data_IF_326958894703
#
_entry.id   IF_326958894703
#
_cell.length_a   1.000
_cell.length_b   1.000
_cell.length_c   1.000
_cell.angle_alpha   90.00
_cell.angle_beta   90.00
_cell.angle_gamma   90.00
#
_symmetry.space_group_name_H-M   'P 1'
#
loop_
_entity.id
_entity.type
_entity.pdbx_description
1 polymer ?
#
# COMPACT_ATOMS: atom_id res chain seq x y z
N UNK A 1 17.91 -25.80 -31.73
CA UNK A 1 18.60 -24.64 -31.48
C UNK A 1 19.07 -25.01 -29.73
N UNK A 2 20.35 -25.75 -29.38
CA UNK A 2 20.65 -26.06 -28.49
C UNK A 2 21.08 -24.69 -27.84
N UNK A 3 20.56 -24.32 -26.15
CA UNK A 3 21.26 -23.30 -25.30
C UNK A 3 22.32 -23.67 -24.65
N UNK A 4 23.11 -22.69 -24.45
CA UNK A 4 24.31 -22.39 -23.85
C UNK A 4 23.83 -22.09 -22.34
N UNK A 5 25.14 -22.12 -21.90
CA UNK A 5 25.24 -21.88 -20.22
C UNK A 5 25.08 -20.23 -19.99
N UNK A 6 25.50 -19.34 -20.70
CA UNK A 6 25.18 -18.24 -20.70
C UNK A 6 23.50 -17.64 -21.48
N UNK A 7 22.91 -18.48 -21.96
CA UNK A 7 21.72 -18.79 -22.18
C UNK A 7 20.89 -18.60 -21.15
N UNK A 8 21.06 -19.87 -20.74
CA UNK A 8 20.16 -20.22 -19.69
C UNK A 8 20.47 -19.63 -18.37
N UNK A 9 21.67 -18.75 -17.99
CA UNK A 9 21.88 -17.03 -16.82
C UNK A 9 20.40 -16.66 -17.60
N UNK A 10 21.11 -16.01 -18.46
CA UNK A 10 20.13 -15.02 -18.76
C UNK A 10 18.60 -15.05 -18.79
N UNK A 11 17.90 -16.10 -19.34
CA UNK A 11 16.74 -16.73 -19.16
C UNK A 11 16.37 -16.91 -17.43
N UNK A 12 17.08 -17.37 -16.49
CA UNK A 12 17.01 -17.05 -15.25
C UNK A 12 17.09 -15.91 -14.66
N UNK A 13 18.03 -14.82 -15.20
CA UNK A 13 17.61 -13.28 -14.84
C UNK A 13 16.56 -12.87 -14.94
N UNK A 14 15.79 -13.17 -16.18
CA UNK A 14 14.98 -12.33 -16.93
C UNK A 14 13.50 -12.89 -15.99
N UNK A 15 14.00 -14.30 -16.14
CA UNK A 15 12.71 -14.99 -15.06
C UNK A 15 11.90 -14.61 -13.62
N UNK A 16 13.55 -14.60 -12.87
CA UNK A 16 13.68 -13.43 -11.88
C UNK A 16 13.08 -12.15 -11.80
N UNK A 17 13.37 -11.46 -12.48
CA UNK A 17 13.03 -9.88 -12.97
C UNK A 17 11.39 -10.19 -13.00
N UNK A 18 10.45 -10.83 -13.42
CA UNK A 18 8.97 -10.59 -14.17
C UNK A 18 8.69 -11.51 -12.63
N UNK A 19 8.93 -12.45 -11.88
CA UNK A 19 8.29 -13.19 -11.02
C UNK A 19 8.51 -13.04 -9.96
N UNK A 20 10.02 -12.23 -9.74
CA UNK A 20 10.32 -11.57 -8.15
C UNK A 20 10.62 -10.31 -8.44
N UNK A 21 9.89 -9.26 -8.46
CA UNK A 21 9.92 -7.83 -8.59
C UNK A 21 10.86 -7.30 -6.98
N UNK A 22 11.66 -6.50 -7.21
CA UNK A 22 12.23 -6.50 -5.82
C UNK A 22 12.42 -4.67 -5.55
N UNK A 23 12.01 -4.68 -4.39
CA UNK A 23 12.64 -3.04 -3.84
C UNK A 23 13.34 -3.10 -2.52
N UNK A 24 14.22 -2.09 -2.51
CA UNK A 24 14.98 -2.23 -1.58
C UNK A 24 14.54 -0.69 -0.51
N UNK A 25 14.56 -1.36 0.87
CA UNK A 25 14.75 -0.27 2.02
C UNK A 25 15.96 -0.14 2.31
N UNK A 26 16.41 0.96 1.64
CA UNK A 26 17.68 1.23 2.73
C UNK A 26 17.37 2.08 4.01
N UNK A 27 17.44 1.04 5.23
CA UNK A 27 17.73 0.98 6.57
C UNK A 27 18.59 1.81 7.08
N UNK A 28 18.28 2.67 8.53
CA UNK A 28 19.53 3.26 8.77
C UNK A 28 19.89 4.86 8.33
N UNK A 29 18.89 4.99 7.27
CA UNK A 29 19.38 6.16 6.59
C UNK A 29 19.53 7.48 7.28
N UNK A 30 19.47 7.73 8.93
CA UNK A 30 19.17 8.84 9.74
C UNK A 30 20.49 8.56 10.21
N UNK A 31 21.72 7.81 9.83
CA UNK A 31 22.95 7.61 10.37
C UNK A 31 23.82 7.43 9.39
N UNK A 32 23.37 7.16 8.06
CA UNK A 32 24.15 6.83 6.96
C UNK A 32 24.62 8.29 6.27
N UNK A 33 26.08 7.92 5.70
CA UNK A 33 26.77 8.98 4.85
C UNK A 33 25.52 9.56 3.89
N UNK A 34 25.52 10.89 3.34
CA UNK A 34 24.53 11.20 1.76
C UNK A 34 25.74 10.63 1.00
N UNK A 35 26.68 10.52 0.84
CA UNK A 35 27.12 9.51 -0.85
C UNK A 35 26.80 8.25 -0.22
N UNK A 36 26.44 7.41 0.58
CA UNK A 36 25.76 6.20 0.37
C UNK A 36 24.36 6.18 -0.14
N UNK A 37 23.59 6.92 0.36
CA UNK A 37 22.41 7.35 0.12
C UNK A 37 22.09 7.46 -1.89
N UNK A 38 23.44 8.04 -1.72
CA UNK A 38 22.89 8.77 -3.36
C UNK A 38 23.42 7.52 -3.99
N UNK A 39 24.39 7.00 -3.59
CA UNK A 39 25.10 5.71 -4.95
C UNK A 39 23.61 4.95 -4.79
N UNK A 40 23.32 4.51 -3.45
CA UNK A 40 21.57 3.62 -3.44
C UNK A 40 20.83 3.98 -4.25
N UNK A 41 20.22 5.42 -4.98
CA UNK A 41 19.55 5.99 -5.62
C UNK A 41 20.09 5.80 -7.21
N UNK A 42 21.57 5.90 -7.24
CA UNK A 42 21.20 5.63 -8.62
C UNK A 42 21.51 4.26 -9.26
N UNK A 43 21.01 3.18 -8.14
CA UNK A 43 21.11 1.83 -8.90
C UNK A 43 19.72 1.63 -9.49
N UNK A 44 19.43 0.83 -10.47
CA UNK A 44 18.22 0.54 -11.62
C UNK A 44 16.84 -0.07 -10.79
N UNK A 45 16.96 0.51 -9.66
CA UNK A 45 15.89 -0.27 -8.78
C UNK A 45 15.13 0.59 -8.04
N UNK A 46 14.05 0.07 -7.10
CA UNK A 46 13.29 1.13 -6.41
C UNK A 46 14.15 0.97 -5.04
N UNK A 47 14.53 2.39 -4.75
CA UNK A 47 15.46 2.48 -3.34
C UNK A 47 14.64 3.60 -2.74
N UNK A 48 14.43 3.40 -1.43
CA UNK A 48 13.86 4.02 -0.31
C UNK A 48 14.59 4.03 0.62
N UNK A 49 15.05 5.44 1.23
CA UNK A 49 15.90 5.54 2.32
C UNK A 49 14.64 5.42 3.78
N UNK A 50 14.87 4.77 4.49
CA UNK A 50 14.13 4.07 5.90
C UNK A 50 14.93 4.14 6.80
N UNK A 51 14.09 4.54 8.14
CA UNK A 51 14.53 4.42 9.38
C UNK A 51 13.25 3.45 10.03
N UNK A 52 13.65 2.30 10.60
CA UNK A 52 12.86 1.51 10.98
C UNK A 52 12.85 1.39 12.71
N UNK A 53 13.95 2.35 13.41
CA UNK A 53 13.99 2.49 14.69
C UNK A 53 13.45 3.82 14.67
N UNK A 54 12.78 4.58 14.22
CA UNK A 54 12.24 5.74 14.26
C UNK A 54 10.82 5.37 14.20
N UNK A 55 9.94 4.59 12.52
CA UNK A 55 8.81 4.33 12.83
C UNK A 55 8.66 2.88 14.34
N UNK A 56 8.94 2.65 14.59
CA UNK A 56 8.82 1.30 15.67
C UNK A 56 8.84 2.40 17.02
N UNK A 57 9.51 4.08 17.25
CA UNK A 57 9.43 4.20 18.44
C UNK A 57 8.07 5.14 17.96
N UNK A 58 7.46 5.51 17.09
CA UNK A 58 6.84 6.32 16.79
C UNK A 58 5.48 5.67 17.03
N UNK A 59 5.07 4.49 16.36
CA UNK A 59 4.23 3.63 16.80
C UNK A 59 4.25 2.94 17.94
N UNK A 60 5.19 2.50 18.71
CA UNK A 60 5.33 2.55 20.16
C UNK A 60 4.92 3.36 20.91
N UNK A 61 4.98 5.27 20.92
CA UNK A 61 4.94 6.13 21.43
C UNK A 61 2.95 6.48 21.16
N UNK A 62 2.40 5.96 19.84
CA UNK A 62 1.32 6.13 19.81
C UNK A 62 0.34 5.31 20.67
N UNK A 63 1.00 3.80 20.29
CA UNK A 63 0.43 2.99 20.97
C UNK A 63 -0.23 3.24 22.34
N UNK A 64 1.13 4.40 23.17
CA UNK A 64 1.08 4.21 24.64
C UNK A 64 0.06 5.67 24.82
N UNK A 65 -0.15 6.22 24.02
CA UNK A 65 -1.56 7.40 23.98
C UNK A 65 -0.87 8.37 23.77
N UNK A 66 0.97 8.67 23.94
CA UNK A 66 1.62 10.03 24.17
C UNK A 66 1.42 10.91 23.35
N UNK A 67 1.37 10.38 21.77
CA UNK A 67 1.43 10.71 20.40
C UNK A 67 0.31 10.12 20.07
N UNK A 68 -0.39 11.47 19.13
CA UNK A 68 -1.33 11.02 17.72
C UNK A 68 -0.50 11.19 16.61
N UNK A 69 -0.33 9.92 16.02
CA UNK A 69 0.89 9.29 14.60
C UNK A 69 0.33 8.46 13.83
N UNK A 70 -0.21 8.92 12.77
CA UNK A 70 -0.44 7.05 11.72
C UNK A 70 0.39 7.23 11.11
N UNK A 71 0.76 6.08 10.34
CA UNK A 71 2.36 5.43 10.28
C UNK A 71 2.14 5.96 8.54
N UNK A 72 3.36 6.58 8.28
CA UNK A 72 3.17 7.26 7.10
C UNK A 72 3.46 8.98 7.14
N UNK A 73 3.25 8.91 8.33
CA UNK A 73 2.58 10.90 8.84
C UNK A 73 4.10 11.42 8.77
N UNK A 74 3.94 12.47 7.97
CA UNK A 74 5.30 13.70 8.06
C UNK A 74 5.53 14.29 9.11
N UNK A 75 3.83 13.70 10.22
CA UNK A 75 4.54 14.70 11.17
C UNK A 75 3.60 13.82 12.58
N UNK A 76 3.20 14.22 14.09
CA UNK A 76 3.17 13.77 15.12
C UNK A 76 2.83 14.81 15.71
N UNK A 77 1.16 14.76 16.73
CA UNK A 77 0.89 15.76 17.64
C UNK A 77 0.59 14.77 19.00
N UNK A 78 1.92 15.45 19.54
CA UNK A 78 1.73 15.53 21.24
C UNK A 78 0.81 15.57 22.33
N UNK A 79 -0.10 14.20 22.63
CA UNK A 79 -1.70 14.26 23.48
C UNK A 79 -0.97 14.62 24.61
N UNK A 80 0.17 14.51 25.19
CA UNK A 80 0.68 14.63 26.93
C UNK A 80 1.66 15.19 26.75
N UNK A 81 1.90 15.96 28.09
CA UNK A 81 3.04 16.76 28.56
C UNK A 81 3.72 16.17 29.47
N UNK A 82 3.05 14.90 29.99
CA UNK A 82 3.78 13.97 30.81
C UNK A 82 5.21 13.56 30.09
N UNK A 83 5.92 13.65 28.92
CA UNK A 83 7.22 13.02 28.86
C UNK A 83 8.21 13.14 29.26
N UNK A 84 9.10 11.76 30.05
CA UNK A 84 10.36 11.66 30.29
C UNK A 84 11.38 12.51 29.24
N UNK A 85 12.61 13.11 29.87
CA UNK A 85 13.44 13.73 29.11
C UNK A 85 14.24 13.00 28.48
N UNK A 86 14.18 11.71 28.39
CA UNK A 86 14.83 10.00 27.63
C UNK A 86 13.84 10.37 26.44
N UNK A 87 12.62 10.11 26.48
CA UNK A 87 11.28 10.18 25.64
C UNK A 87 11.27 11.40 24.46
N UNK A 88 11.38 12.49 25.39
CA UNK A 88 11.20 13.60 24.86
C UNK A 88 12.45 14.16 23.56
N UNK A 89 14.08 13.48 23.97
CA UNK A 89 14.76 13.74 23.36
C UNK A 89 14.74 12.82 22.05
N UNK A 90 14.04 11.51 22.32
CA UNK A 90 13.84 10.38 21.28
C UNK A 90 13.25 10.99 20.32
N UNK A 91 12.00 11.43 20.57
CA UNK A 91 10.94 12.09 19.61
C UNK A 91 11.45 13.51 19.27
N UNK A 92 12.54 14.05 19.42
CA UNK A 92 12.98 15.06 18.94
C UNK A 92 14.29 14.40 17.62
N UNK A 93 14.60 13.91 18.36
CA UNK A 93 16.01 13.15 17.56
C UNK A 93 15.30 12.45 15.89
N UNK A 94 13.82 11.62 16.08
CA UNK A 94 12.88 11.19 15.02
C UNK A 94 12.43 12.79 14.08
N UNK A 95 11.95 13.41 14.66
CA UNK A 95 11.56 15.04 14.25
C UNK A 95 12.22 15.05 13.12
N UNK A 96 14.37 15.66 13.69
CA UNK A 96 15.27 15.55 12.50
C UNK A 96 15.13 14.81 11.19
N UNK A 97 14.95 13.30 11.95
CA UNK A 97 15.23 12.31 10.53
C UNK A 97 13.78 12.26 9.61
N UNK A 98 12.75 12.89 9.90
CA UNK A 98 11.31 13.15 9.21
C UNK A 98 11.44 14.71 8.49
N UNK A 99 11.78 15.62 9.40
CA UNK A 99 12.87 16.96 8.45
C UNK A 99 13.32 16.41 7.31
N UNK A 100 14.75 15.61 7.44
CA UNK A 100 15.30 15.55 6.34
C UNK A 100 14.76 14.57 5.24
N UNK A 101 13.86 14.13 5.53
CA UNK A 101 13.80 12.93 4.82
C UNK A 101 11.97 12.59 4.25
N UNK A 102 11.23 13.70 4.65
CA UNK A 102 9.76 13.78 4.74
C UNK A 102 8.84 13.13 5.69
N UNK A 103 9.60 11.40 5.68
CA UNK A 103 8.62 10.44 6.51
C UNK A 103 10.02 9.43 6.42
N UNK A 104 9.36 8.48 8.00
CA UNK A 104 9.92 7.33 8.28
C UNK A 104 10.44 6.68 7.18
N UNK A 105 10.11 6.48 6.18
CA UNK A 105 10.30 5.45 4.78
C UNK A 105 9.44 4.07 4.49
N UNK A 106 8.65 3.85 5.96
CA UNK A 106 8.95 2.80 6.01
C UNK A 106 7.21 2.20 4.98
N UNK A 107 6.63 3.04 5.73
CA UNK A 107 5.12 3.02 4.78
C UNK A 107 5.47 3.42 3.56
N UNK A 108 6.19 4.24 3.10
CA UNK A 108 6.24 4.53 1.38
C UNK A 108 7.07 3.07 0.76
N UNK A 109 7.87 2.60 1.42
CA UNK A 109 7.75 1.10 1.16
C UNK A 109 6.62 0.24 0.94
N UNK A 110 5.62 0.10 1.78
CA UNK A 110 4.73 -0.75 1.37
C UNK A 110 3.90 -0.12 0.53
N UNK A 111 3.62 1.20 -0.02
CA UNK A 111 2.81 2.05 -0.80
C UNK A 111 3.62 1.56 -2.06
N UNK A 112 4.88 2.14 -2.53
CA UNK A 112 5.30 1.44 -3.68
C UNK A 112 5.72 0.00 -3.73
N UNK A 113 5.45 -0.24 -3.07
CA UNK A 113 5.50 -2.39 -3.48
C UNK A 113 4.08 -2.40 -3.98
N UNK A 114 2.67 -2.24 -3.06
CA UNK A 114 1.53 -2.58 -3.42
C UNK A 114 1.17 -1.84 -4.97
N UNK A 115 1.86 -0.43 -4.94
CA UNK A 115 1.01 0.48 -6.38
C UNK A 115 1.87 0.26 -7.50
N UNK A 116 3.34 -0.27 -6.80
CA UNK A 116 3.93 0.01 -8.25
C UNK A 116 4.77 -1.06 -8.10
N UNK A 117 5.27 -1.86 -7.93
CA UNK A 117 6.10 -3.04 -7.76
C UNK A 117 5.32 -4.15 -7.98
N UNK A 118 3.89 -4.38 -7.48
CA UNK A 118 3.05 -5.18 -8.03
C UNK A 118 1.56 -4.57 -8.70
N UNK A 119 1.87 -3.22 -8.95
CA UNK A 119 0.73 -2.59 -10.17
C UNK A 119 -0.76 -2.84 -9.52
N UNK A 120 -0.72 -2.63 -7.98
CA UNK A 120 -2.31 -3.40 -7.46
C UNK A 120 -2.64 -1.93 -7.66
N UNK A 121 -4.09 -1.58 -7.22
CA UNK A 121 -5.16 -0.83 -7.18
C UNK A 121 -6.30 -1.49 -6.16
N UNK A 122 -6.71 -0.37 -4.71
CA UNK A 122 -7.44 -0.97 -3.98
C UNK A 122 -8.76 -0.40 -4.47
N UNK A 123 -9.70 -1.62 -5.11
CA UNK A 123 -11.27 -1.11 -4.61
C UNK A 123 -12.33 -1.41 -3.39
N UNK A 124 -13.21 -0.70 -3.28
CA UNK A 124 -13.89 -1.13 -2.15
C UNK A 124 -15.76 -1.97 -2.47
N UNK A 125 -15.81 -3.13 -2.44
CA UNK A 125 -17.35 -3.10 -2.65
C UNK A 125 -18.18 -3.01 -1.51
N UNK A 126 -19.05 -2.18 -1.95
CA UNK A 126 -20.17 -2.13 -0.65
C UNK A 126 -21.64 -2.61 -1.29
N UNK A 127 -22.56 -2.82 -0.23
CA UNK A 127 -24.07 -3.24 -1.05
C UNK A 127 -24.91 -1.92 -1.14
N UNK A 128 -24.54 -0.90 -0.28
CA UNK A 128 -25.42 0.32 -0.53
C UNK A 128 -24.82 1.01 -0.98
N UNK A 129 -25.03 1.64 -2.24
CA UNK A 129 -23.90 2.94 -3.19
C UNK A 129 -24.11 4.01 -2.59
N UNK A 130 -25.97 3.85 -2.22
CA UNK A 130 -26.03 5.54 -1.75
C UNK A 130 -25.19 5.78 -0.36
N UNK A 131 -24.83 5.02 0.99
CA UNK A 131 -24.69 4.94 2.19
C UNK A 131 -22.94 4.93 1.75
N UNK A 132 -22.12 3.52 0.98
CA UNK A 132 -21.12 3.29 0.95
C UNK A 132 -20.81 2.36 1.97
N UNK A 133 -21.43 1.54 2.14
CA UNK A 133 -21.97 0.80 3.31
C UNK A 133 -22.70 -0.86 2.94
N UNK A 134 -22.13 -2.10 4.05
CA UNK A 134 -22.77 -3.11 4.02
C UNK A 134 -24.24 -3.11 5.07
N UNK A 135 -24.74 -4.21 4.99
CA UNK A 135 -26.07 -4.74 5.17
C UNK A 135 -26.21 -3.96 6.97
N UNK A 136 -25.08 -3.66 7.79
CA UNK A 136 -24.94 -3.42 9.26
C UNK A 136 -24.60 -2.18 9.21
N UNK A 137 -24.42 -1.41 8.54
CA UNK A 137 -24.17 -0.16 8.06
C UNK A 137 -22.57 0.26 8.48
N UNK A 138 -21.80 -0.33 8.06
CA UNK A 138 -20.22 -0.36 8.31
C UNK A 138 -20.14 0.84 7.00
N UNK A 139 -19.37 1.70 7.17
CA UNK A 139 -19.09 2.45 6.18
C UNK A 139 -17.64 2.27 5.48
N UNK A 140 -17.77 1.43 4.24
CA UNK A 140 -16.26 0.90 3.17
C UNK A 140 -16.01 -0.28 4.27
N UNK A 141 -16.77 -1.63 4.17
CA UNK A 141 -16.84 -2.75 4.78
C UNK A 141 -14.98 -3.04 4.59
N UNK A 142 -15.04 -2.95 3.54
CA UNK A 142 -13.60 -4.40 2.80
C UNK A 142 -12.94 -3.18 1.83
N UNK A 143 -11.75 -3.80 1.93
CA UNK A 143 -10.96 -2.59 0.88
C UNK A 143 -9.94 -4.16 0.34
N UNK A 144 -10.22 -4.45 -1.14
CA UNK A 144 -9.59 -5.43 -2.14
C UNK A 144 -8.27 -5.00 -2.94
N UNK A 145 -7.23 -5.96 -2.82
CA UNK A 145 -6.17 -5.57 -3.93
C UNK A 145 -6.31 -6.46 -4.39
N UNK A 146 -6.27 -5.19 -6.45
CA UNK A 146 -6.81 -5.98 -7.27
C UNK A 146 -5.12 -5.67 -8.47
N UNK A 147 -5.11 -6.55 -9.35
CA UNK A 147 -4.24 -5.91 -10.64
C UNK A 147 -5.15 -4.73 -11.12
N UNK A 148 -4.26 -4.08 -11.61
CA UNK A 148 -4.06 -2.75 -12.14
C UNK A 148 -5.12 -3.60 -14.04
N UNK A 149 -6.11 -2.67 -14.25
CA UNK A 149 -7.11 -3.79 -15.57
C UNK A 149 -8.01 -5.04 -14.99
N UNK A 150 -8.18 -5.14 -13.63
CA UNK A 150 -9.12 -6.18 -13.80
C UNK A 150 -10.56 -5.67 -13.84
N UNK A 151 -11.62 -6.51 -13.67
CA UNK A 151 -12.75 -5.94 -14.05
C UNK A 151 -13.52 -5.70 -12.87
N UNK A 152 -15.03 -5.50 -13.02
CA UNK A 152 -16.08 -5.89 -12.51
C UNK A 152 -16.79 -7.26 -12.13
N UNK A 153 -16.05 -8.12 -12.84
CA UNK A 153 -16.35 -9.54 -12.54
C UNK A 153 -15.09 -10.34 -11.84
N UNK A 154 -14.64 -9.88 -12.05
CA UNK A 154 -12.96 -9.58 -11.35
C UNK A 154 -13.53 -10.10 -9.87
N UNK A 155 -13.60 -8.62 -9.95
CA UNK A 155 -14.00 -8.44 -8.14
C UNK A 155 -15.12 -9.26 -7.61
N UNK A 156 -16.23 -9.69 -8.67
CA UNK A 156 -17.51 -10.54 -8.04
C UNK A 156 -16.62 -11.85 -7.55
N UNK A 157 -15.68 -12.27 -8.45
CA UNK A 157 -14.58 -13.62 -7.90
C UNK A 157 -13.94 -13.39 -6.69
N UNK A 158 -13.48 -12.40 -6.92
CA UNK A 158 -12.74 -11.72 -5.62
C UNK A 158 -13.31 -11.60 -3.97
N UNK A 159 -14.76 -11.17 -4.30
CA UNK A 159 -15.65 -11.35 -2.88
C UNK A 159 -16.04 -12.56 -3.06
N UNK A 160 -16.90 -13.21 -3.71
CA UNK A 160 -17.66 -14.44 -3.80
C UNK A 160 -17.44 -15.41 -5.29
N UNK A 161 -17.30 -16.25 -5.06
CA UNK A 161 -17.43 -17.47 -6.78
C UNK A 161 -19.13 -17.51 -6.76
N UNK A 162 -20.24 -17.57 -5.63
CA UNK A 162 -20.83 -17.26 -6.52
C UNK A 162 -21.60 -16.27 -6.84
N UNK A 163 -21.44 -14.84 -6.44
CA UNK A 163 -21.80 -13.56 -6.83
C UNK A 163 -21.06 -13.58 -8.17
N UNK A 164 -19.61 -13.90 -8.48
CA UNK A 164 -18.75 -14.07 -10.14
C UNK A 164 -19.60 -14.52 -10.25
N UNK A 165 -20.63 -15.95 -10.41
CA UNK A 165 -21.02 -17.08 -11.30
C UNK A 165 -22.48 -16.35 -11.79
N UNK A 166 -23.11 -15.88 -10.73
CA UNK A 166 -24.00 -14.94 -10.78
C UNK A 166 -24.37 -13.58 -10.95
N UNK A 167 -23.16 -13.20 -11.35
CA UNK A 167 -22.95 -11.53 -11.37
C UNK A 167 -24.20 -11.26 -12.81
N UNK A 168 -24.43 -10.02 -12.56
CA UNK A 168 -25.49 -9.25 -13.53
C UNK A 168 -24.61 -7.97 -14.47
N UNK A 169 -24.62 -7.27 -13.33
CA UNK A 169 -23.94 -5.40 -13.40
C UNK A 169 -23.52 -5.01 -12.42
N UNK A 170 -22.29 -3.89 -12.45
CA UNK A 170 -21.69 -3.22 -11.48
C UNK A 170 -22.49 -2.31 -11.26
N UNK A 171 -22.33 -1.02 -10.06
CA UNK A 171 -22.64 0.39 -10.10
C UNK A 171 -21.81 1.45 -9.70
N UNK A 172 -21.51 2.20 -10.29
CA UNK A 172 -19.95 2.75 -9.72
C UNK A 172 -20.79 3.62 -8.12
N UNK A 173 -20.81 3.75 -6.73
CA UNK A 173 -21.28 4.04 -6.08
C UNK A 173 -20.99 5.91 -5.65
N UNK A 174 -19.97 6.24 -6.94
CA UNK A 174 -19.57 7.32 -6.69
C UNK A 174 -20.70 8.14 -7.92
N UNK A 175 -20.16 7.67 -8.98
CA UNK A 175 -21.43 8.32 -10.28
C UNK A 175 -22.62 8.03 -10.22
N UNK A 176 -22.84 6.64 -9.56
CA UNK A 176 -24.34 5.90 -9.42
C UNK A 176 -24.86 5.20 -11.01
N UNK A 177 -23.92 5.18 -11.82
CA UNK A 177 -23.58 4.97 -12.89
C UNK A 177 -23.92 3.14 -13.11
N UNK A 178 -24.74 2.52 -14.42
CA UNK A 178 -24.29 1.04 -13.94
C UNK A 178 -22.99 0.91 -14.89
N UNK A 179 -22.62 -0.20 -14.66
CA UNK A 179 -20.90 -0.55 -15.21
C UNK A 179 -21.21 -1.85 -15.40
N UNK A 180 -20.65 -2.18 -16.91
CA UNK A 180 -21.07 -3.81 -17.52
C UNK A 180 -19.80 -4.46 -17.06
N UNK A 181 -19.90 -5.75 -17.36
CA UNK A 181 -18.80 -6.93 -16.89
C UNK A 181 -17.52 -6.47 -16.94
N UNK A 182 -17.02 -6.20 -18.01
CA UNK A 182 -16.03 -5.55 -18.58
C UNK A 182 -15.14 -4.61 -18.47
N UNK A 183 -16.16 -3.47 -17.42
CA UNK A 183 -15.12 -2.27 -17.33
C UNK A 183 -14.67 -2.73 -16.26
N UNK A 184 -13.46 -2.07 -16.56
CA UNK A 184 -11.68 -1.74 -16.02
C UNK A 184 -11.88 -0.77 -14.46
N UNK A 185 -11.46 -1.26 -13.50
CA UNK A 185 -11.82 -1.01 -12.24
C UNK A 185 -10.26 0.23 -12.00
N UNK A 186 -10.47 1.01 -11.10
CA UNK A 186 -9.74 2.32 -11.16
C UNK A 186 -9.19 2.32 -9.62
N UNK A 187 -8.20 2.83 -9.61
CA UNK A 187 -7.76 2.52 -7.81
C UNK A 187 -8.76 3.85 -7.17
N UNK A 188 -9.25 3.06 -6.03
CA UNK A 188 -10.24 4.17 -4.97
C UNK A 188 -11.58 3.60 -5.55
N UNK A 189 -12.20 2.94 -6.53
CA UNK A 189 -13.58 2.76 -6.82
C UNK A 189 -14.22 2.10 -5.92
N UNK A 190 -15.41 2.76 -5.90
CA UNK A 190 -16.38 2.26 -5.21
C UNK A 190 -17.74 2.05 -5.38
N UNK A 191 -18.03 0.32 -5.49
CA UNK A 191 -18.50 -0.65 -6.41
C UNK A 191 -19.14 -1.52 -6.23
N UNK A 192 -20.74 -0.92 -6.14
CA UNK A 192 -21.71 -2.10 -5.77
C UNK A 192 -21.66 -3.46 -6.60
N UNK A 193 -21.73 -4.33 -6.46
CA UNK A 193 -22.02 -6.07 -7.28
C UNK A 193 -23.52 -6.02 -7.25
N UNK A 194 -24.27 -6.25 -8.22
CA UNK A 194 -25.37 -6.88 -8.79
C UNK A 194 -25.44 -8.24 -9.28
N UNK A 195 -25.86 -9.30 -8.49
CA UNK A 195 -25.60 -10.38 -8.56
C UNK A 195 -27.30 -11.55 -8.88
N UNK A 196 -27.44 -12.34 -8.91
CA UNK A 196 -28.68 -13.54 -8.52
C UNK A 196 -28.39 -14.36 -7.72
N UNK A 197 -27.06 -14.66 -7.40
CA UNK A 197 -26.88 -14.83 -5.93
C UNK A 197 -27.73 -14.48 -4.82
N UNK A 198 -28.92 -15.79 -4.26
CA UNK A 198 -29.21 -15.75 -3.05
C UNK A 198 -28.29 -15.61 -1.85
#
# INVERSE_FOLDING_TARGET
>A
IKWTEEDMIRLCDTMREISKPLLIAANKADIAPRENLDRLRELDRIVISTSAAAELALRSAAKAGIIKYTPGDRDFELLTQEVTKAQKKGLEAIYKVIERFGTTGIQECINRTVFELLDLIVVYPVEDEGKWSDKVGNMLPDAYLMKRGSTCHDLAYQIHTEIGNHFLYAVDARTRLRLGEKHELKNGDVIKIVSTAK
#
